data_IF_126652446612
#
_entry.id   IF_126652446612
#
_cell.length_a   1.000
_cell.length_b   1.000
_cell.length_c   1.000
_cell.angle_alpha   90.00
_cell.angle_beta   90.00
_cell.angle_gamma   90.00
#
_symmetry.space_group_name_H-M   'P 1'
#
loop_
_entity.id
_entity.type
_entity.pdbx_description
1 polymer ?
#
# COMPACT_ATOMS: atom_id res chain seq x y z
N UNK A 1 -4.96 9.15 -6.27
CA UNK A 1 -3.90 9.09 -7.54
C UNK A 1 -4.79 8.42 -8.40
N UNK A 2 -5.19 9.61 -9.78
CA UNK A 2 -6.18 9.06 -11.04
C UNK A 2 -5.71 7.85 -11.30
N UNK A 3 -4.40 7.87 -11.50
CA UNK A 3 -3.78 6.93 -12.47
C UNK A 3 -4.31 5.17 -12.30
N UNK A 4 -3.96 4.96 -10.80
CA UNK A 4 -4.07 3.56 -10.67
C UNK A 4 -5.91 3.85 -10.49
N UNK A 5 -6.81 4.41 -9.48
CA UNK A 5 -8.02 4.52 -9.43
C UNK A 5 -8.99 4.45 -11.25
N UNK A 6 -8.44 4.98 -11.91
CA UNK A 6 -8.78 5.30 -13.19
C UNK A 6 -9.18 3.69 -13.81
N UNK A 7 -7.74 2.69 -13.55
CA UNK A 7 -7.62 2.06 -14.27
C UNK A 7 -8.44 0.64 -13.36
N UNK A 8 -8.84 0.92 -11.83
CA UNK A 8 -9.36 0.50 -11.12
C UNK A 8 -11.35 -0.09 -11.23
N UNK A 9 -11.52 1.50 -11.95
CA UNK A 9 -12.79 1.47 -11.88
C UNK A 9 -13.14 0.93 -13.58
N UNK A 10 -12.16 1.11 -14.41
CA UNK A 10 -12.79 0.48 -15.68
C UNK A 10 -13.05 -0.90 -15.69
N UNK A 11 -12.14 -1.04 -14.68
CA UNK A 11 -12.31 -3.03 -14.67
C UNK A 11 -13.25 -3.29 -13.91
N UNK A 12 -13.35 -2.72 -12.81
CA UNK A 12 -14.56 -2.75 -11.96
C UNK A 12 -16.53 -2.77 -12.65
N UNK A 13 -16.06 -1.43 -13.78
CA UNK A 13 -16.98 -1.36 -14.81
C UNK A 13 -17.56 -2.64 -15.73
N UNK A 14 -16.60 -3.16 -16.14
CA UNK A 14 -16.15 -4.59 -16.76
C UNK A 14 -17.15 -5.74 -16.48
N UNK A 15 -16.55 -5.66 -14.93
CA UNK A 15 -16.81 -6.93 -13.82
C UNK A 15 -18.51 -6.85 -13.73
N UNK A 16 -18.66 -6.05 -13.26
CA UNK A 16 -20.09 -5.55 -12.79
C UNK A 16 -21.22 -6.21 -13.69
N UNK A 17 -21.37 -6.47 -15.07
CA UNK A 17 -22.34 -6.97 -15.51
C UNK A 17 -22.35 -8.81 -15.24
N UNK A 18 -21.37 -9.10 -14.78
CA UNK A 18 -21.30 -10.74 -14.48
C UNK A 18 -21.16 -10.85 -13.02
N UNK A 19 -20.60 -10.14 -12.41
CA UNK A 19 -20.72 -10.49 -10.61
C UNK A 19 -21.42 -9.34 -9.78
N UNK A 20 -21.49 -9.53 -8.83
CA UNK A 20 -22.29 -8.60 -7.71
C UNK A 20 -21.32 -8.43 -6.42
N UNK A 21 -19.90 -9.09 -6.65
CA UNK A 21 -18.45 -8.90 -5.92
C UNK A 21 -17.85 -9.85 -6.36
N UNK A 22 -16.21 -8.92 -6.13
CA UNK A 22 -15.01 -9.09 -6.33
C UNK A 22 -14.46 -9.84 -5.20
N UNK A 23 -13.26 -10.50 -5.04
CA UNK A 23 -12.66 -11.37 -4.29
C UNK A 23 -11.00 -10.52 -4.53
N UNK A 24 -10.46 -9.60 -3.76
CA UNK A 24 -9.05 -9.07 -3.88
C UNK A 24 -8.22 -9.73 -3.01
N UNK A 25 -7.05 -9.12 -3.38
CA UNK A 25 -5.95 -9.39 -2.76
C UNK A 25 -4.98 -8.96 -1.99
N UNK A 26 -5.68 -7.49 -1.87
CA UNK A 26 -5.33 -6.06 -1.70
C UNK A 26 -5.36 -6.54 -0.08
N UNK A 27 -4.17 -6.33 0.93
CA UNK A 27 -3.70 -6.43 2.38
C UNK A 27 -3.12 -7.24 2.06
N UNK A 28 -2.72 -7.73 1.45
CA UNK A 28 -1.80 -9.16 1.33
C UNK A 28 -0.21 -9.01 1.18
N UNK A 29 0.53 -8.18 0.58
CA UNK A 29 1.55 -6.88 0.85
C UNK A 29 1.78 -6.48 2.24
N UNK A 30 1.09 -5.90 2.70
CA UNK A 30 1.01 -5.43 3.92
C UNK A 30 1.18 -6.39 5.31
N UNK A 31 0.49 -7.13 4.94
CA UNK A 31 -0.07 -8.50 5.72
C UNK A 31 1.13 -9.27 5.93
N UNK A 32 1.73 -9.64 4.93
CA UNK A 32 3.09 -11.00 4.80
C UNK A 32 4.35 -10.35 4.43
N UNK A 33 4.47 -8.56 3.98
CA UNK A 33 5.75 -8.08 3.77
C UNK A 33 5.95 -8.37 2.72
N UNK A 34 5.00 -8.25 1.57
CA UNK A 34 5.52 -7.90 0.08
C UNK A 34 6.38 -7.08 -0.17
N UNK A 35 6.28 -5.52 0.34
CA UNK A 35 6.99 -4.38 -0.30
C UNK A 35 8.36 -4.21 -0.31
N UNK A 36 9.03 -3.91 -0.79
CA UNK A 36 10.29 -3.42 -0.97
C UNK A 36 10.70 -3.00 0.40
N UNK A 37 10.18 -2.17 1.04
CA UNK A 37 10.72 -1.48 2.27
C UNK A 37 11.16 -2.29 3.30
N UNK A 38 10.34 -3.51 3.33
CA UNK A 38 10.45 -4.34 4.06
C UNK A 38 11.47 -5.40 4.27
N UNK A 39 12.05 -5.52 2.92
CA UNK A 39 13.90 -5.76 3.05
C UNK A 39 14.79 -5.38 3.60
N UNK A 40 14.56 -4.05 3.85
CA UNK A 40 15.42 -2.69 4.37
C UNK A 40 14.97 -2.33 5.81
N UNK A 41 15.39 -3.12 6.75
CA UNK A 41 15.05 -2.11 8.21
C UNK A 41 15.52 -0.86 8.20
N UNK A 42 16.36 -0.47 7.67
CA UNK A 42 16.96 1.21 7.70
C UNK A 42 16.10 1.73 6.76
N UNK A 43 14.99 1.34 6.16
CA UNK A 43 14.01 2.15 5.36
C UNK A 43 12.88 2.94 6.14
N UNK A 44 13.16 2.53 7.43
CA UNK A 44 12.12 3.62 8.40
C UNK A 44 13.09 4.86 8.86
N UNK A 45 12.39 5.70 8.59
CA UNK A 45 12.47 7.52 8.64
C UNK A 45 11.77 8.10 9.12
N UNK A 46 11.93 8.47 10.45
CA UNK A 46 10.74 9.52 11.18
C UNK A 46 10.38 11.00 10.24
N UNK A 47 10.77 11.21 9.46
CA UNK A 47 10.68 12.26 8.61
C UNK A 47 9.37 12.31 7.37
N UNK A 48 9.51 10.74 7.09
CA UNK A 48 8.07 10.29 5.74
C UNK A 48 8.11 8.67 5.98
N UNK A 49 6.66 8.55 5.37
CA UNK A 49 5.94 7.27 5.11
C UNK A 49 7.32 6.25 4.36
N UNK A 50 7.45 5.50 4.43
CA UNK A 50 8.56 4.85 3.53
C UNK A 50 8.19 4.47 1.70
N UNK A 51 6.49 4.63 1.80
CA UNK A 51 5.83 4.81 0.28
C UNK A 51 5.72 6.47 0.14
N UNK A 52 5.95 7.25 0.64
CA UNK A 52 5.89 8.61 0.44
C UNK A 52 6.40 9.35 -0.79
N UNK A 53 7.45 8.99 -1.19
CA UNK A 53 8.47 9.58 -2.13
C UNK A 53 8.80 10.43 -1.73
N UNK A 54 9.17 11.45 -2.49
CA UNK A 54 9.94 13.03 -2.52
C UNK A 54 8.45 14.15 -1.70
N UNK A 55 8.64 13.66 -0.43
CA UNK A 55 7.91 15.32 0.23
C UNK A 55 8.66 16.54 -0.27
N UNK A 56 9.91 16.72 -0.77
CA UNK A 56 10.13 18.48 -1.50
C UNK A 56 9.55 18.62 -2.88
N UNK A 57 9.44 16.99 -4.05
CA UNK A 57 8.89 17.46 -5.05
C UNK A 57 7.26 18.13 -4.38
N UNK A 58 6.22 16.65 -3.98
CA UNK A 58 4.94 17.33 -3.53
C UNK A 58 4.78 18.82 -2.57
N UNK A 59 6.17 19.04 -1.81
CA UNK A 59 5.41 20.31 -1.31
C UNK A 59 5.38 21.82 -2.82
N UNK A 60 6.40 21.44 -3.67
CA UNK A 60 6.57 22.36 -4.79
C UNK A 60 5.22 22.69 -5.30
N UNK A 61 4.34 21.78 -5.61
CA UNK A 61 3.07 21.48 -6.34
C UNK A 61 2.35 22.89 -5.70
N UNK A 62 1.94 23.38 -4.24
CA UNK A 62 1.37 24.52 -3.56
C UNK A 62 1.47 25.40 -3.83
N UNK A 63 0.84 26.39 -3.70
CA UNK A 63 1.34 27.69 -4.00
C UNK A 63 1.70 28.24 -2.40
N UNK A 64 2.57 28.86 -2.34
CA UNK A 64 3.53 29.52 -1.12
C UNK A 64 2.40 29.51 0.38
N UNK A 65 1.63 30.11 -0.08
CA UNK A 65 0.70 30.19 1.47
C UNK A 65 0.00 29.15 1.74
N UNK A 66 -0.34 28.91 0.91
CA UNK A 66 -0.68 27.11 0.97
C UNK A 66 0.37 26.42 1.68
N UNK A 67 1.29 25.82 1.18
CA UNK A 67 2.44 25.29 1.78
C UNK A 67 2.98 25.59 3.34
N UNK A 68 2.84 27.25 3.31
CA UNK A 68 3.43 27.40 4.71
C UNK A 68 2.70 27.14 5.78
N UNK A 69 1.20 27.39 5.42
CA UNK A 69 0.23 26.85 6.24
C UNK A 69 -0.02 25.39 6.61
N UNK A 70 0.00 24.43 5.94
CA UNK A 70 0.12 23.06 5.79
C UNK A 70 1.10 22.64 6.25
N UNK A 71 2.51 23.30 5.82
CA UNK A 71 4.17 22.85 6.68
C UNK A 71 4.01 21.44 6.42
N UNK A 72 3.69 20.49 4.67
CA UNK A 72 3.66 19.15 4.33
C UNK A 72 4.67 18.17 5.28
N UNK A 73 5.77 18.87 4.85
CA UNK A 73 6.82 18.18 6.00
C UNK A 73 6.49 17.59 7.42
N UNK A 74 6.70 19.17 7.79
CA UNK A 74 6.38 18.62 9.37
C UNK A 74 5.16 18.23 9.80
N UNK A 75 3.98 17.90 9.19
CA UNK A 75 2.91 16.86 9.05
C UNK A 75 3.29 15.75 9.08
N UNK A 76 3.73 15.16 7.52
CA UNK A 76 4.34 13.98 7.69
C UNK A 76 5.19 13.79 8.80
N UNK A 77 6.24 14.23 9.78
CA UNK A 77 7.27 13.91 10.29
C UNK A 77 6.14 13.44 11.42
N UNK A 78 5.51 14.85 11.80
CA UNK A 78 4.22 14.49 13.22
C UNK A 78 3.65 13.69 13.58
N UNK A 79 3.02 12.77 12.39
CA UNK A 79 2.56 11.58 11.86
C UNK A 79 3.34 10.26 12.23
N UNK A 80 4.21 9.98 11.26
CA UNK A 80 5.62 9.08 11.58
C UNK A 80 5.72 8.90 13.03
N UNK A 81 6.61 10.12 13.92
CA UNK A 81 6.20 10.07 15.41
C UNK A 81 5.10 9.66 16.22
N UNK A 82 4.09 10.57 15.10
CA UNK A 82 2.81 9.59 16.44
C UNK A 82 2.48 8.31 16.03
N UNK A 83 2.82 7.76 15.06
CA UNK A 83 2.50 6.58 14.86
C UNK A 83 3.68 5.33 15.67
N UNK A 84 5.02 5.82 15.27
CA UNK A 84 6.10 5.23 16.50
C UNK A 84 5.40 4.64 17.57
N UNK A 85 5.12 5.92 18.30
CA UNK A 85 4.76 5.80 19.90
C UNK A 85 3.79 5.09 20.21
N UNK A 86 3.25 4.88 19.40
CA UNK A 86 1.82 3.71 19.36
C UNK A 86 2.29 2.23 19.27
N UNK A 87 3.15 2.17 19.09
CA UNK A 87 3.67 0.58 18.66
C UNK A 87 4.43 -0.09 19.55
N UNK A 88 3.04 -0.92 20.14
CA UNK A 88 3.79 -2.55 21.15
C UNK A 88 4.55 -2.95 20.41
N UNK A 89 5.91 -3.30 21.42
CA UNK A 89 6.71 -4.04 21.09
C UNK A 89 6.98 -5.31 22.09
N UNK A 90 7.57 -6.34 21.28
CA UNK A 90 7.74 -7.83 22.02
C UNK A 90 8.38 -7.53 23.28
N UNK A 91 8.65 -8.26 24.39
CA UNK A 91 9.90 -7.94 25.33
C UNK A 91 10.98 -8.53 24.55
N UNK A 92 12.31 -8.68 24.79
CA UNK A 92 13.30 -9.09 23.85
C UNK A 92 13.28 -8.97 22.55
N UNK A 93 12.51 -8.35 21.85
CA UNK A 93 12.58 -7.97 20.24
C UNK A 93 13.29 -7.38 20.04
N UNK A 94 14.17 -7.71 18.60
CA UNK A 94 15.41 -7.44 18.05
C UNK A 94 15.25 -6.28 17.38
N UNK A 95 16.32 -5.52 17.34
CA UNK A 95 16.13 -4.15 16.67
C UNK A 95 15.51 -4.14 15.35
N UNK A 96 15.93 -5.18 14.08
CA UNK A 96 15.34 -5.07 13.44
C UNK A 96 13.29 -5.37 13.06
N UNK A 97 13.59 -6.46 13.85
CA UNK A 97 12.06 -6.65 14.03
C UNK A 97 11.44 -6.05 14.36
N UNK A 98 11.94 -5.19 15.79
CA UNK A 98 10.90 -3.89 16.27
C UNK A 98 10.92 -2.60 14.94
N UNK A 99 11.81 -2.64 13.67
CA UNK A 99 11.42 -1.72 12.83
C UNK A 99 10.91 -2.32 11.83
N UNK A 100 10.69 -3.21 11.47
CA UNK A 100 9.65 -4.09 10.77
C UNK A 100 8.50 -4.17 11.46
N UNK A 101 8.17 -4.03 12.58
CA UNK A 101 7.25 -4.28 13.10
C UNK A 101 6.24 -2.97 13.42
N UNK A 102 6.87 -1.95 13.15
CA UNK A 102 6.81 -0.26 13.32
C UNK A 102 6.29 0.31 11.57
N UNK A 103 6.68 -0.49 10.70
CA UNK A 103 6.70 -0.23 9.23
C UNK A 103 5.32 -0.86 8.68
N UNK A 104 5.21 -2.34 9.51
CA UNK A 104 3.87 -2.88 9.41
C UNK A 104 3.09 -2.30 10.04
N UNK A 105 2.76 -1.87 11.25
CA UNK A 105 2.08 -0.93 11.92
C UNK A 105 1.58 0.02 11.36
N UNK A 106 2.19 0.82 10.74
CA UNK A 106 2.24 2.03 9.42
C UNK A 106 1.64 1.70 8.66
N UNK A 107 1.72 1.04 8.06
CA UNK A 107 1.32 -0.22 6.59
C UNK A 107 -0.21 -0.52 6.22
N UNK A 108 -0.45 -0.62 8.19
CA UNK A 108 -2.37 -1.17 8.32
C UNK A 108 -2.79 0.29 8.60
N UNK A 109 -2.25 1.72 9.40
CA UNK A 109 -3.02 2.60 9.83
C UNK A 109 -3.21 3.29 8.66
N UNK A 110 -2.31 3.72 8.01
CA UNK A 110 -1.94 4.74 6.89
C UNK A 110 -2.64 4.34 5.14
N UNK A 111 -1.80 2.84 5.14
CA UNK A 111 -1.47 2.67 3.30
C UNK A 111 -2.78 1.48 3.26
N UNK A 112 -2.55 0.68 3.85
CA UNK A 112 -4.17 -0.78 3.99
C UNK A 112 -5.49 0.29 4.05
N UNK A 113 -5.75 1.18 5.12
CA UNK A 113 -7.00 1.91 5.33
C UNK A 113 -7.36 2.57 3.84
N UNK A 114 -6.46 3.44 3.30
CA UNK A 114 -6.25 4.01 1.69
C UNK A 114 -6.67 2.63 0.70
N UNK A 115 -6.11 1.60 1.11
CA UNK A 115 -6.35 0.63 -0.41
C UNK A 115 -7.78 0.40 -0.26
N UNK A 116 -8.12 -0.27 0.55
CA UNK A 116 -9.28 -0.22 1.01
C UNK A 116 -10.54 0.63 0.52
N UNK A 117 -10.54 1.64 1.83
CA UNK A 117 -11.20 2.61 1.02
C UNK A 117 -11.29 2.95 -0.34
N UNK A 118 -10.28 2.82 -1.29
CA UNK A 118 -9.96 3.11 -2.45
C UNK A 118 -10.74 1.81 -3.22
N UNK A 119 -10.52 0.92 -3.06
CA UNK A 119 -11.20 -0.45 -3.89
C UNK A 119 -12.71 -0.68 -3.27
N UNK A 120 -13.16 -0.28 -2.18
CA UNK A 120 -14.36 -0.24 -1.63
C UNK A 120 -15.11 1.47 -2.97
N UNK A 121 -14.80 1.96 -2.67
CA UNK A 121 -15.47 3.44 -3.54
C UNK A 121 -15.10 3.13 -4.93
N UNK A 122 -14.40 2.93 -5.54
CA UNK A 122 -14.36 2.33 -7.25
C UNK A 122 -15.07 1.21 -7.47
N UNK A 123 -15.05 0.26 -6.61
CA UNK A 123 -16.36 -0.72 -7.04
C UNK A 123 -17.46 -0.44 -6.78
N UNK A 124 -18.23 0.00 -5.69
CA UNK A 124 -19.37 0.81 -5.39
C UNK A 124 -20.09 1.70 -6.26
N UNK A 125 -19.02 2.17 -6.92
CA UNK A 125 -19.52 3.17 -8.23
C UNK A 125 -19.99 2.62 -8.98
N UNK A 126 -19.52 1.22 -9.54
CA UNK A 126 -19.60 0.18 -10.31
C UNK A 126 -21.01 -0.90 -10.12
N UNK A 127 -22.04 -0.32 -8.73
CA UNK A 127 -22.50 -1.50 -7.81
C UNK A 127 -21.94 -2.49 -7.62
N UNK A 128 -20.89 -2.99 -7.65
CA UNK A 128 -20.14 -3.97 -7.49
C UNK A 128 -19.31 -4.23 -5.73
N UNK A 129 -19.56 -5.27 -4.68
CA UNK A 129 -18.93 -5.10 -3.82
C UNK A 129 -17.56 -5.92 -4.14
N UNK A 130 -16.96 -5.28 -3.11
CA UNK A 130 -15.10 -5.46 -2.57
C UNK A 130 -14.92 -6.23 -1.69
N UNK A 131 -14.29 -7.59 -1.69
CA UNK A 131 -14.37 -8.37 -0.57
C UNK A 131 -12.58 -8.35 -0.10
N UNK A 132 -11.63 -8.56 0.71
CA UNK A 132 -10.80 -8.20 1.22
C UNK A 132 -10.24 -9.15 2.08
N UNK A 133 -10.16 -10.74 1.80
CA UNK A 133 -10.37 -11.47 2.86
C UNK A 133 -8.91 -11.52 3.55
N UNK A 134 -7.71 -10.73 3.01
CA UNK A 134 -6.34 -10.24 3.84
C UNK A 134 -6.39 -9.48 4.88
N UNK A 135 -7.73 -8.95 5.03
CA UNK A 135 -7.64 -7.75 6.12
C UNK A 135 -9.12 -7.93 6.92
N UNK A 136 -8.77 -9.64 7.22
CA UNK A 136 -10.08 -9.76 7.90
C UNK A 136 -9.24 -9.88 9.40
N UNK A 137 -9.94 -9.24 10.57
CA UNK A 137 -9.13 -9.23 11.47
C UNK A 137 -8.09 -10.05 12.37
N UNK A 138 -8.98 -11.29 12.24
CA UNK A 138 -8.40 -12.99 12.52
C UNK A 138 -7.10 -13.02 12.19
N UNK A 139 -7.45 -12.80 10.81
CA UNK A 139 -5.86 -13.63 10.15
C UNK A 139 -4.82 -12.01 10.13
N UNK A 140 -5.49 -11.14 10.67
CA UNK A 140 -4.31 -9.69 11.02
C UNK A 140 -3.65 -10.30 11.84
N UNK A 141 -4.31 -10.29 13.10
CA UNK A 141 -3.94 -10.88 14.64
C UNK A 141 -3.15 -11.95 14.73
N UNK A 142 -3.21 -12.44 14.06
CA UNK A 142 -2.08 -13.54 13.70
C UNK A 142 -1.14 -13.55 13.27
N UNK A 143 -1.04 -12.84 11.91
CA UNK A 143 0.14 -12.72 10.97
C UNK A 143 0.77 -11.86 12.06
N UNK A 144 0.36 -10.61 12.21
CA UNK A 144 1.05 -9.75 12.91
C UNK A 144 2.12 -10.49 13.75
N UNK A 145 2.04 -11.06 14.30
CA UNK A 145 2.88 -11.56 15.70
C UNK A 145 3.90 -12.43 15.01
N UNK A 146 3.44 -12.81 13.51
CA UNK A 146 4.58 -14.09 13.14
C UNK A 146 6.14 -13.53 12.95
N UNK A 147 6.70 -14.11 13.54
CA UNK A 147 7.78 -13.51 13.36
C UNK A 147 8.93 -13.49 11.70
N UNK A 148 9.53 -11.96 11.63
CA UNK A 148 9.95 -12.15 10.23
C UNK A 148 10.30 -12.54 9.29
N UNK A 149 11.37 -13.90 10.04
CA UNK A 149 11.95 -14.59 8.92
C UNK A 149 11.20 -15.65 8.70
N UNK A 150 9.98 -15.83 9.26
CA UNK A 150 8.89 -16.74 8.32
C UNK A 150 7.91 -16.06 7.25
N UNK A 151 7.94 -14.70 7.69
CA UNK A 151 7.61 -13.81 6.57
C UNK A 151 8.24 -13.82 5.07
N UNK A 152 9.84 -13.81 5.85
CA UNK A 152 10.64 -13.75 4.56
C UNK A 152 11.36 -15.41 4.28
N UNK A 153 10.05 -16.50 4.70
CA UNK A 153 10.79 -17.97 4.13
C UNK A 153 11.48 -17.82 3.02
N UNK A 154 12.60 -18.90 3.13
CA UNK A 154 13.38 -18.53 1.88
C UNK A 154 14.44 -17.69 1.24
N UNK A 155 14.06 -16.75 1.63
CA UNK A 155 14.58 -15.14 1.67
C UNK A 155 13.67 -14.50 0.52
N UNK A 156 12.26 -14.71 0.17
CA UNK A 156 11.40 -14.66 -0.66
C UNK A 156 10.04 -13.38 0.40
N UNK A 157 9.52 -12.43 -0.74
CA UNK A 157 8.51 -11.91 -0.14
C UNK A 157 7.23 -12.80 -0.28
N UNK A 158 6.54 -12.62 1.14
CA UNK A 158 5.24 -13.24 1.51
C UNK A 158 5.88 -15.06 1.84
N UNK A 159 6.70 -15.01 2.10
CA UNK A 159 7.46 -16.47 2.08
C UNK A 159 6.09 -17.45 3.31
N UNK A 160 5.84 -16.94 4.61
CA UNK A 160 5.15 -17.54 5.03
C UNK A 160 3.50 -17.86 4.31
N UNK A 161 2.87 -16.92 3.65
CA UNK A 161 1.61 -17.08 2.85
C UNK A 161 2.15 -18.42 1.97
N UNK A 162 3.16 -17.92 0.94
CA UNK A 162 3.23 -19.17 -0.21
C UNK A 162 3.46 -20.65 0.42
N UNK A 163 4.27 -20.37 1.74
CA UNK A 163 4.29 -21.83 2.32
C UNK A 163 2.94 -22.52 2.34
N UNK A 164 1.77 -21.66 3.33
CA UNK A 164 0.55 -22.25 3.57
C UNK A 164 -0.46 -22.67 2.38
N UNK A 165 0.19 -22.23 0.97
CA UNK A 165 -0.26 -22.39 -0.38
C UNK A 165 0.00 -23.30 -1.15
N UNK A 166 1.37 -23.79 -0.64
CA UNK A 166 2.19 -24.88 -1.43
C UNK A 166 1.60 -26.31 -2.35
N UNK A 167 0.55 -26.31 -1.55
CA UNK A 167 0.04 -27.54 -1.45
C UNK A 167 -1.30 -27.32 -1.81
N UNK A 168 -1.80 -26.44 -2.35
CA UNK A 168 -3.00 -25.40 -3.29
C UNK A 168 -3.19 -25.25 -4.51
N UNK A 169 -1.82 -24.43 -4.22
CA UNK A 169 -1.70 -23.91 -5.82
C UNK A 169 -0.25 -24.39 -6.52
N UNK A 170 -0.49 -24.37 -7.85
CA UNK A 170 0.59 -24.67 -8.66
C UNK A 170 2.09 -23.72 -8.52
N UNK A 171 2.45 -25.02 -8.32
CA UNK A 171 3.89 -24.03 -8.20
C UNK A 171 4.83 -22.82 -9.09
N UNK A 172 3.89 -23.16 -10.34
CA UNK A 172 4.60 -21.63 -10.97
C UNK A 172 4.04 -20.12 -10.30
N UNK A 173 2.54 -20.63 -9.76
CA UNK A 173 1.86 -19.40 -8.95
C UNK A 173 2.40 -19.32 -7.34
N UNK A 174 2.41 -20.45 -6.68
CA UNK A 174 3.34 -19.68 -5.41
C UNK A 174 4.77 -19.28 -5.52
N UNK A 175 5.34 -19.46 -6.78
CA UNK A 175 6.69 -19.29 -6.89
C UNK A 175 6.90 -17.88 -7.77
N UNK A 176 6.24 -17.69 -8.35
CA UNK A 176 6.35 -16.42 -9.56
C UNK A 176 6.54 -15.23 -8.60
N UNK A 177 7.62 -14.49 -9.39
CA UNK A 177 7.88 -13.21 -8.79
C UNK A 177 6.73 -11.95 -8.72
N UNK A 178 7.19 -11.33 -7.94
CA UNK A 178 5.91 -10.44 -7.48
C UNK A 178 6.21 -9.16 -8.77
N UNK A 179 4.81 -9.00 -9.11
CA UNK A 179 4.74 -7.77 -10.28
C UNK A 179 4.78 -6.90 -10.03
N UNK A 180 5.18 -5.60 -10.18
CA UNK A 180 4.66 -4.14 -9.57
C UNK A 180 3.28 -4.06 -10.52
N UNK A 181 2.12 -3.25 -10.24
CA UNK A 181 1.32 -2.84 -10.50
C UNK A 181 1.36 -2.09 -11.92
N UNK A 182 1.03 -1.90 -13.12
CA UNK A 182 1.49 -1.78 -14.40
C UNK A 182 1.41 -0.33 -14.04
N UNK A 183 2.42 0.80 -14.22
CA UNK A 183 2.31 2.02 -14.38
C UNK A 183 1.87 2.61 -15.71
N UNK A 184 1.42 3.61 -15.59
CA UNK A 184 1.12 4.34 -17.10
C UNK A 184 2.28 5.24 -17.48
N UNK A 185 3.42 4.23 -18.03
CA UNK A 185 4.28 5.13 -18.88
C UNK A 185 4.13 5.29 -20.17
N UNK A 186 2.65 5.96 -20.57
CA UNK A 186 3.09 6.16 -22.25
C UNK A 186 3.27 7.58 -22.41
N UNK A 187 4.49 8.26 -22.71
CA UNK A 187 4.46 9.72 -23.03
C UNK A 187 3.14 10.36 -23.69
N UNK A 188 2.04 9.31 -24.17
CA UNK A 188 0.92 10.12 -24.59
C UNK A 188 0.04 10.16 -23.61
N UNK A 189 0.07 9.58 -22.62
CA UNK A 189 -0.90 9.75 -21.21
C UNK A 189 0.14 11.09 -20.49
N UNK A 190 1.10 10.89 -20.71
CA UNK A 190 1.82 11.82 -19.73
C UNK A 190 1.47 13.62 -20.40
N UNK A 191 1.49 13.74 -22.05
CA UNK A 191 1.09 14.94 -22.55
C UNK A 191 0.00 15.26 -22.23
N UNK A 192 -1.07 14.20 -22.54
CA UNK A 192 -2.48 14.53 -22.25
C UNK A 192 -3.16 15.04 -20.74
N UNK A 193 -2.29 14.46 -19.51
CA UNK A 193 -2.73 14.78 -18.03
C UNK A 193 -2.04 16.06 -18.55
N UNK A 194 -0.69 16.62 -18.65
CA UNK A 194 -0.22 18.58 -18.57
C UNK A 194 -1.31 19.06 -19.06
N UNK A 195 -1.77 18.54 -20.26
CA UNK A 195 -2.71 19.67 -20.96
C UNK A 195 -3.90 19.93 -20.75
N UNK A 196 -4.52 18.61 -20.16
CA UNK A 196 -5.72 18.70 -18.87
C UNK A 196 -5.54 19.71 -18.07
N UNK A 197 -4.14 19.80 -17.22
CA UNK A 197 -3.89 20.37 -16.06
C UNK A 197 -3.77 22.23 -16.84
N UNK A 198 -2.69 21.68 -17.70
CA UNK A 198 -3.39 23.30 -18.26
C UNK A 198 -4.19 23.98 -18.66
N UNK A 199 -5.63 23.28 -18.88
CA UNK A 199 -6.41 23.81 -19.25
C UNK A 199 -7.35 24.35 -18.04
N UNK A 200 -6.96 23.55 -16.78
CA UNK A 200 -7.85 23.82 -15.68
C UNK A 200 -7.32 24.82 -14.68
N UNK A 201 -6.27 25.24 -15.28
CA UNK A 201 -5.47 25.94 -14.38
C UNK A 201 -5.30 27.32 -14.94
N UNK A 202 -5.94 27.45 -16.62
CA UNK A 202 -5.92 28.59 -17.59
C UNK A 202 -7.26 29.53 -16.84
N UNK A 203 -8.47 28.59 -16.72
CA UNK A 203 -9.57 29.30 -15.67
C UNK A 203 -9.69 29.49 -14.18
#
# INVERSE_FOLDING_TARGET
>A
MADVDGSLLLFARQIAPHARHIVSGECGDELFGGYPWFRDATSLSADAFPWSGSMELRSRILKKRVRDKLRPKAYARAAVLNAIDRVEHLPREPAADKCLRTMQHMCFEFFMANLQERAASMCAYSHLGALTPFADERLVQYVYNAPWEMKFLGGREKGLLREAVKDILPEPLVYRKSSPYPRTCSPEYARMAVDLMREMLAD
#
